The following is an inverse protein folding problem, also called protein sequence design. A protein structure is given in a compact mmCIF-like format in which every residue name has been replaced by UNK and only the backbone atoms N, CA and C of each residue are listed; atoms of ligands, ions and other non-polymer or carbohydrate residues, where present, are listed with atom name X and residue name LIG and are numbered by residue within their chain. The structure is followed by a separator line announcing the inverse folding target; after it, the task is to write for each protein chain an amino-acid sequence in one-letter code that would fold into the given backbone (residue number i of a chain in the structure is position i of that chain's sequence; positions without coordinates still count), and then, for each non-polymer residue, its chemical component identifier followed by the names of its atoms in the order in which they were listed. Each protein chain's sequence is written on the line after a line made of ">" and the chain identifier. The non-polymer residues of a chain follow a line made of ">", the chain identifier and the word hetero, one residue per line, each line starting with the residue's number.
data_IF_496844478594
#
_entry.id   IF_496844478594
#
_cell.length_a   1.000
_cell.length_b   1.000
_cell.length_c   1.000
_cell.angle_alpha   90.00
_cell.angle_beta   90.00
_cell.angle_gamma   90.00
#
_symmetry.space_group_name_H-M   'P 1'
#
loop_
_entity.id
_entity.type
_entity.pdbx_description
1 polymer ?
#
# COMPACT_ATOMS: atom_id res chain seq x y z
N UNK A 1 16.43 16.49 12.80
CA UNK A 1 15.70 15.24 12.98
C UNK A 1 16.50 14.14 12.04
N UNK A 2 17.14 13.42 12.77
CA UNK A 2 17.78 12.23 12.25
C UNK A 2 16.66 10.68 12.34
N UNK A 3 16.04 10.56 11.25
CA UNK A 3 15.71 9.41 11.35
C UNK A 3 15.59 7.94 11.79
N UNK A 4 15.27 6.89 12.26
CA UNK A 4 15.81 5.83 12.84
C UNK A 4 15.22 5.12 11.49
N UNK A 5 15.94 4.78 11.02
CA UNK A 5 16.27 4.14 9.46
C UNK A 5 16.18 2.22 9.96
N UNK A 6 15.84 1.35 9.80
CA UNK A 6 16.64 0.20 10.04
C UNK A 6 16.85 -0.35 8.18
N UNK A 7 18.10 -1.04 8.70
CA UNK A 7 19.15 -0.90 7.30
C UNK A 7 19.27 -2.84 7.19
N UNK A 8 18.32 -3.44 7.07
CA UNK A 8 18.26 -4.77 6.67
C UNK A 8 18.22 -5.32 5.41
N UNK A 9 19.32 -6.08 4.48
CA UNK A 9 19.42 -6.75 3.09
C UNK A 9 19.66 -6.00 2.35
N UNK A 10 20.17 -4.52 2.66
CA UNK A 10 20.24 -3.56 1.42
C UNK A 10 18.28 -2.88 1.21
N UNK A 11 17.32 -3.02 2.22
CA UNK A 11 16.40 -2.09 2.29
C UNK A 11 16.38 -1.14 3.27
N UNK A 12 15.68 -0.22 3.29
CA UNK A 12 15.72 0.94 4.46
C UNK A 12 14.15 0.92 4.58
N UNK A 13 14.07 0.63 5.61
CA UNK A 13 12.51 0.80 6.43
C UNK A 13 12.73 2.08 7.98
N UNK A 14 11.51 2.56 7.58
CA UNK A 14 11.33 3.59 8.56
C UNK A 14 10.98 2.82 10.12
N UNK A 15 11.32 3.20 10.97
CA UNK A 15 11.03 2.06 12.19
C UNK A 15 9.04 2.45 12.02
N UNK A 16 8.82 1.33 12.55
CA UNK A 16 7.30 1.48 12.31
C UNK A 16 6.02 1.74 13.34
N UNK A 17 7.03 1.82 14.50
CA UNK A 17 6.60 2.29 15.89
C UNK A 17 6.78 3.82 15.60
N UNK A 18 7.33 4.52 14.31
CA UNK A 18 6.85 5.94 14.39
C UNK A 18 5.34 6.14 14.01
N UNK A 19 4.93 5.04 13.68
CA UNK A 19 3.53 5.52 12.60
C UNK A 19 2.91 5.78 14.28
N UNK A 20 2.75 4.67 15.65
CA UNK A 20 1.70 5.19 16.80
C UNK A 20 1.98 6.13 17.25
N UNK A 21 3.00 7.31 17.26
CA UNK A 21 2.89 8.58 17.83
C UNK A 21 2.28 9.38 16.92
N UNK A 22 1.85 9.56 15.51
CA UNK A 22 1.30 10.25 14.98
C UNK A 22 0.18 10.12 14.39
N UNK A 23 -0.40 8.17 14.49
CA UNK A 23 -1.63 7.87 13.96
C UNK A 23 -2.06 6.83 15.13
N UNK A 24 -3.07 7.25 15.84
CA UNK A 24 -3.46 6.31 16.85
C UNK A 24 -3.90 5.34 15.89
N UNK A 25 -3.83 4.34 15.80
CA UNK A 25 -4.02 3.09 15.08
C UNK A 25 -5.19 2.61 16.17
N UNK A 26 -6.51 2.97 15.85
CA UNK A 26 -7.94 2.81 16.42
C UNK A 26 -7.65 1.01 15.98
N UNK A 27 -8.17 0.25 17.11
CA UNK A 27 -8.25 -1.09 16.98
C UNK A 27 -9.57 -1.25 15.95
N UNK A 28 -9.50 -1.37 14.87
CA UNK A 28 -10.60 -1.84 13.83
C UNK A 28 -11.52 -3.31 14.22
N UNK A 29 -12.39 -3.12 14.46
CA UNK A 29 -13.31 -4.54 14.35
C UNK A 29 -12.92 -4.84 13.07
N UNK A 30 -13.27 -6.40 13.44
CA UNK A 30 -13.11 -7.45 12.19
C UNK A 30 -13.95 -6.99 10.62
N UNK A 31 -15.46 -6.73 11.19
CA UNK A 31 -16.50 -6.27 10.15
C UNK A 31 -16.09 -5.49 9.29
N UNK A 32 -15.35 -3.82 10.45
CA UNK A 32 -14.87 -3.11 9.27
C UNK A 32 -13.69 -3.35 8.41
N UNK A 33 -12.90 -3.99 8.65
CA UNK A 33 -11.36 -4.94 8.36
C UNK A 33 -12.03 -5.37 6.77
N UNK A 34 -12.92 -6.29 6.94
CA UNK A 34 -13.84 -6.82 6.36
C UNK A 34 -14.00 -5.80 4.53
N UNK A 35 -14.70 -4.98 5.73
CA UNK A 35 -15.26 -3.77 4.36
C UNK A 35 -14.65 -3.08 4.15
N UNK A 36 -13.47 -2.72 4.12
CA UNK A 36 -12.34 -1.83 3.86
C UNK A 36 -11.41 -2.73 2.79
N UNK A 37 -11.37 -4.16 2.95
CA UNK A 37 -10.28 -4.86 2.39
C UNK A 37 -11.52 -4.86 1.05
N UNK A 38 -12.91 -5.15 1.12
CA UNK A 38 -14.41 -5.16 -0.14
C UNK A 38 -13.88 -4.41 -0.81
N UNK A 39 -13.75 -3.19 -0.37
CA UNK A 39 -14.12 -1.65 -0.79
C UNK A 39 -12.80 -1.83 -1.88
N UNK A 40 -11.02 -1.51 -0.91
CA UNK A 40 -10.27 -1.31 -1.90
C UNK A 40 -10.59 -2.65 -2.52
N UNK A 41 -10.38 -3.69 -2.97
CA UNK A 41 -10.97 -4.95 -4.01
C UNK A 41 -11.46 -4.32 -5.05
N UNK A 42 -12.64 -4.41 -4.88
CA UNK A 42 -13.48 -3.32 -5.54
C UNK A 42 -13.01 -2.59 -6.43
N UNK A 43 -12.39 -1.09 -5.93
CA UNK A 43 -11.63 -0.27 -6.38
C UNK A 43 -10.71 -0.68 -7.24
N UNK A 44 -9.52 -1.69 -7.26
CA UNK A 44 -8.51 -1.86 -7.95
C UNK A 44 -8.79 -2.43 -9.38
N UNK A 45 -10.01 -3.64 -8.68
CA UNK A 45 -10.49 -4.03 -9.99
C UNK A 45 -11.33 -3.01 -11.13
N UNK A 46 -11.76 -2.00 -10.11
CA UNK A 46 -11.95 -1.17 -11.20
C UNK A 46 -10.88 -0.06 -12.06
N UNK A 47 -9.86 0.19 -11.08
CA UNK A 47 -8.77 0.60 -12.03
C UNK A 47 -8.00 -0.41 -13.02
N UNK A 48 -8.06 -1.37 -12.78
CA UNK A 48 -7.64 -2.35 -13.45
C UNK A 48 -8.30 -2.53 -15.00
N UNK A 49 -9.73 -2.81 -14.87
CA UNK A 49 -11.16 -2.62 -16.09
C UNK A 49 -10.78 -1.47 -16.65
N UNK A 50 -10.64 0.15 -15.62
CA UNK A 50 -10.60 1.25 -16.80
C UNK A 50 -9.66 1.79 -17.35
N UNK A 51 -8.42 1.60 -17.06
CA UNK A 51 -6.79 1.37 -17.19
C UNK A 51 -5.96 0.55 -18.03
N UNK A 52 -6.49 -0.66 -18.41
CA UNK A 52 -6.04 -1.73 -18.56
C UNK A 52 -5.99 -1.59 -20.32
N UNK A 53 -7.02 -0.96 -20.97
CA UNK A 53 -7.18 -0.45 -22.08
C UNK A 53 -5.94 0.41 -22.41
N UNK A 54 -5.41 1.22 -21.52
CA UNK A 54 -4.70 3.14 -21.84
C UNK A 54 -3.02 2.17 -21.61
N UNK A 55 -2.72 1.19 -21.35
CA UNK A 55 -1.71 0.58 -21.13
C UNK A 55 -0.91 0.34 -22.20
N UNK A 56 -0.02 1.23 -22.92
CA UNK A 56 0.86 0.51 -24.11
C UNK A 56 1.63 -0.68 -23.62
N UNK A 57 1.60 -1.12 -24.84
CA UNK A 57 2.18 -2.68 -24.74
C UNK A 57 3.87 -2.52 -24.44
N UNK A 58 4.23 -2.77 -23.14
CA UNK A 58 5.79 -3.02 -23.15
C UNK A 58 6.37 -2.64 -24.80
N UNK A 59 7.40 -1.47 -25.29
CA UNK A 59 8.23 -1.96 -26.02
C UNK A 59 8.91 -3.39 -26.68
N UNK A 60 8.68 -4.00 -27.32
CA UNK A 60 9.30 -5.27 -28.15
C UNK A 60 10.70 -5.14 -27.40
N UNK A 61 11.49 -5.94 -26.80
CA UNK A 61 12.93 -6.06 -26.69
C UNK A 61 13.32 -6.50 -28.32
N UNK A 62 14.65 -5.65 -28.44
CA UNK A 62 15.53 -5.42 -29.70
C UNK A 62 16.38 -6.51 -30.10
#
# INVERSE_FOLDING_TARGET
>A
MAEKVIFEKGYYEVDPARMQHYVKQTVMNDAECRRIIKCRTMYLEWMLNHFSDGVPAPPEEE
#
